data_IF_767104749372
#
_entry.id   IF_767104749372
#
_cell.length_a   1.000
_cell.length_b   1.000
_cell.length_c   1.000
_cell.angle_alpha   90.00
_cell.angle_beta   90.00
_cell.angle_gamma   90.00
#
_symmetry.space_group_name_H-M   'P 1'
#
loop_
_entity.id
_entity.type
_entity.pdbx_description
1 polymer ?
#
# COMPACT_ATOMS: atom_id res chain seq x y z
N UNK A 1 -9.52 21.73 9.97
CA UNK A 1 -8.12 21.13 9.77
C UNK A 1 -7.91 20.00 9.37
N UNK A 2 -6.88 19.50 8.41
CA UNK A 2 -6.80 18.06 7.97
C UNK A 2 -5.51 17.62 8.28
N UNK A 3 -6.27 16.16 8.42
CA UNK A 3 -5.43 15.24 9.19
C UNK A 3 -4.32 14.71 7.75
N UNK A 4 -3.32 14.22 8.75
CA UNK A 4 -2.01 13.95 7.78
C UNK A 4 -2.55 12.40 7.38
N UNK A 5 -2.84 11.77 6.35
CA UNK A 5 -3.04 10.99 5.88
C UNK A 5 -2.27 10.32 4.82
N UNK A 6 -2.29 9.33 4.79
CA UNK A 6 -1.10 8.24 3.76
C UNK A 6 -1.37 7.34 3.18
N UNK A 7 -0.84 6.77 1.89
CA UNK A 7 -1.37 6.14 1.16
C UNK A 7 -0.91 4.42 1.50
N UNK A 8 -1.69 3.52 1.78
CA UNK A 8 -1.09 2.18 1.29
C UNK A 8 -0.96 1.26 0.65
N UNK A 9 -0.19 0.77 -0.71
CA UNK A 9 -0.66 0.61 -1.62
C UNK A 9 0.16 -1.31 -1.62
N UNK A 10 -1.00 -2.33 -2.28
CA UNK A 10 -0.62 -3.40 -2.09
C UNK A 10 -0.57 -3.79 -3.64
N UNK A 11 0.23 -4.69 -3.85
CA UNK A 11 0.59 -5.07 -5.49
C UNK A 11 -0.56 -6.72 -5.84
N UNK A 12 0.34 -6.82 -7.18
CA UNK A 12 -0.60 -7.88 -7.52
C UNK A 12 -0.78 -9.25 -6.83
N UNK A 13 -1.97 -10.08 -6.93
CA UNK A 13 -2.02 -10.81 -5.80
C UNK A 13 -2.64 -10.79 -4.31
N UNK A 14 -2.11 -10.17 -3.95
CA UNK A 14 -2.25 -9.97 -2.56
C UNK A 14 -4.35 -9.74 -2.32
N UNK A 15 -5.00 -9.12 -3.01
CA UNK A 15 -6.00 -9.42 -2.87
C UNK A 15 -6.81 -10.78 -2.70
N UNK A 16 -5.87 -11.75 -3.08
CA UNK A 16 -6.15 -13.28 -2.79
C UNK A 16 -5.69 -13.53 -1.59
N UNK A 17 -5.16 -12.84 -0.55
CA UNK A 17 -4.88 -13.26 0.58
C UNK A 17 -5.96 -13.52 1.46
N UNK A 18 -6.35 -14.46 2.05
CA UNK A 18 -7.78 -14.94 2.72
C UNK A 18 -8.51 -16.22 1.86
N UNK A 19 -7.94 -16.23 0.59
CA UNK A 19 -8.63 -17.55 -0.26
C UNK A 19 -7.51 -18.31 -0.44
N UNK A 20 -6.26 -18.21 -0.01
CA UNK A 20 -5.24 -19.33 -0.13
C UNK A 20 -5.46 -20.10 1.46
N UNK A 21 -4.64 -20.86 1.35
CA UNK A 21 -4.51 -22.28 2.54
C UNK A 21 -4.43 -21.36 3.80
N UNK A 22 -5.54 -21.47 4.61
CA UNK A 22 -5.37 -20.64 5.53
C UNK A 22 -4.21 -21.03 6.79
N UNK A 23 -3.94 -22.63 6.98
CA UNK A 23 -2.68 -22.72 7.73
C UNK A 23 -1.58 -22.17 7.50
N UNK A 24 -1.19 -21.50 6.08
CA UNK A 24 -0.36 -20.87 6.18
C UNK A 24 -0.51 -19.05 6.43
N UNK A 25 -1.71 -18.69 5.54
CA UNK A 25 -2.49 -17.19 6.25
C UNK A 25 -3.14 -17.12 7.15
N UNK A 26 -2.40 -17.12 8.75
CA UNK A 26 -3.48 -16.96 9.48
C UNK A 26 -3.87 -15.82 9.69
N UNK A 27 -3.77 -14.56 9.22
CA UNK A 27 -4.28 -13.26 9.25
C UNK A 27 -5.16 -12.74 8.33
N UNK A 28 -5.85 -13.53 7.72
CA UNK A 28 -7.16 -13.27 7.05
C UNK A 28 -6.74 -12.59 5.91
N UNK A 29 -7.43 -12.00 5.30
CA UNK A 29 -7.80 -11.49 3.81
C UNK A 29 -6.95 -9.81 3.80
N UNK A 30 -6.77 -9.60 3.21
CA UNK A 30 -6.55 -8.18 2.65
C UNK A 30 -6.75 -7.13 3.30
N UNK A 31 -8.85 -7.04 3.41
CA UNK A 31 -9.52 -6.19 3.87
C UNK A 31 -9.01 -6.19 5.46
N UNK A 32 -8.97 -7.28 6.32
CA UNK A 32 -8.56 -7.36 7.60
C UNK A 32 -7.37 -6.68 8.18
N UNK A 33 -6.30 -6.25 7.06
CA UNK A 33 -4.70 -5.94 7.00
C UNK A 33 -5.59 -4.37 7.14
N UNK A 34 -6.08 -3.97 6.01
CA UNK A 34 -6.06 -2.65 5.35
C UNK A 34 -7.47 -1.69 6.77
N UNK A 35 -8.65 -2.79 7.60
CA UNK A 35 -9.32 -2.28 8.67
C UNK A 35 -8.46 -2.36 9.76
N UNK A 36 -7.65 -2.92 9.82
CA UNK A 36 -6.25 -2.70 11.03
C UNK A 36 -5.62 -1.31 11.02
N UNK A 37 -4.76 -1.15 9.42
CA UNK A 37 -4.32 -0.28 9.40
C UNK A 37 -5.09 0.83 9.71
N UNK A 38 -6.20 1.30 9.06
CA UNK A 38 -7.27 2.38 9.56
C UNK A 38 -7.81 2.49 10.98
N UNK A 39 -7.84 1.42 11.65
CA UNK A 39 -8.25 1.78 12.93
C UNK A 39 -7.11 2.00 13.77
N UNK A 40 -5.61 1.95 13.30
CA UNK A 40 -4.35 2.36 13.90
C UNK A 40 -4.20 3.99 13.49
N UNK A 41 -4.25 4.16 12.23
CA UNK A 41 -4.30 5.27 12.08
C UNK A 41 -4.92 6.18 12.68
N UNK A 42 -6.49 6.11 13.17
CA UNK A 42 -7.61 6.48 13.68
C UNK A 42 -7.18 6.85 14.99
N UNK A 43 -6.62 6.09 15.44
CA UNK A 43 -5.86 5.93 17.10
C UNK A 43 -4.61 7.18 17.56
N UNK A 44 -4.22 7.42 15.93
CA UNK A 44 -2.94 8.40 16.06
C UNK A 44 -3.70 9.47 15.51
N UNK A 45 -5.24 9.92 15.55
CA UNK A 45 -5.66 10.98 14.84
C UNK A 45 -4.82 11.54 13.50
N UNK A 46 -4.48 9.96 12.73
CA UNK A 46 -4.31 10.03 11.28
C UNK A 46 -5.23 9.73 10.12
N UNK A 47 -5.19 9.62 9.47
CA UNK A 47 -5.82 8.73 8.11
C UNK A 47 -4.93 7.94 7.44
N UNK A 48 -5.86 6.86 6.84
CA UNK A 48 -4.84 6.27 5.66
C UNK A 48 -6.05 5.61 4.46
N UNK A 49 -5.54 5.60 3.43
CA UNK A 49 -6.27 5.14 2.44
C UNK A 49 -5.24 4.02 1.79
N UNK A 50 -6.41 2.67 1.40
CA UNK A 50 -5.65 1.30 1.39
C UNK A 50 -6.41 1.52 -0.46
N UNK A 51 -5.18 0.73 -1.30
CA UNK A 51 -5.62 0.39 -2.19
C UNK A 51 -4.61 -0.42 -2.92
N UNK A 52 -5.29 -1.83 -3.54
CA UNK A 52 -4.54 -2.64 -3.90
C UNK A 52 -4.35 -2.74 -5.41
N UNK A 53 -3.69 -2.88 -6.35
CA UNK A 53 -3.78 -3.28 -7.73
C UNK A 53 -2.87 -3.94 -8.44
N UNK A 54 -3.28 -5.19 -9.23
CA UNK A 54 -2.73 -6.00 -9.69
C UNK A 54 -1.90 -5.96 -10.83
N UNK A 55 -1.95 -4.15 -11.32
CA UNK A 55 -0.78 -3.78 -12.40
C UNK A 55 0.09 -3.00 -12.14
N UNK A 56 1.22 -3.16 -12.93
CA UNK A 56 2.28 -2.49 -12.22
C UNK A 56 2.51 -0.87 -12.49
N UNK A 57 1.70 -0.73 -13.93
CA UNK A 57 1.41 0.79 -14.19
C UNK A 57 0.48 1.03 -13.27
N UNK A 58 -0.61 0.55 -12.50
CA UNK A 58 -1.42 1.24 -11.51
C UNK A 58 -0.83 1.92 -10.34
N UNK A 59 0.21 1.12 -9.78
CA UNK A 59 1.13 1.30 -8.76
C UNK A 59 2.03 2.70 -9.24
N UNK A 60 2.63 2.90 -10.27
CA UNK A 60 3.27 3.61 -10.52
C UNK A 60 2.63 4.96 -10.53
N UNK A 61 1.63 5.02 -11.44
CA UNK A 61 0.45 6.40 -11.57
C UNK A 61 -0.15 6.53 -9.71
N UNK A 62 -0.23 5.39 -9.01
CA UNK A 62 -0.53 6.02 -7.87
C UNK A 62 0.40 6.51 -6.88
N UNK A 63 1.45 6.14 -7.21
CA UNK A 63 2.64 6.25 -6.76
C UNK A 63 2.69 8.15 -7.10
N UNK A 64 3.43 8.36 -8.12
CA UNK A 64 3.03 9.87 -9.13
C UNK A 64 2.08 10.63 -8.11
N UNK A 65 0.72 10.05 -8.35
CA UNK A 65 -0.42 11.25 -7.70
C UNK A 65 -0.25 11.44 -6.07
N UNK A 66 0.08 10.68 -5.43
CA UNK A 66 0.31 10.72 -3.75
C UNK A 66 0.80 11.64 -3.56
N UNK A 67 2.06 12.38 -4.39
CA UNK A 67 2.62 13.77 -4.06
C UNK A 67 1.60 14.82 -3.93
N UNK A 68 0.90 14.79 -4.18
CA UNK A 68 -0.52 15.40 -4.06
C UNK A 68 -0.89 15.79 -3.26
N UNK A 69 -1.34 14.75 -1.99
CA UNK A 69 -2.48 14.34 -1.77
C UNK A 69 -1.71 13.75 0.25
N UNK A 70 -1.00 13.03 0.22
CA UNK A 70 -0.46 11.88 1.11
C UNK A 70 0.86 12.49 1.73
N UNK A 71 1.30 12.65 3.10
CA UNK A 71 2.49 12.77 3.30
C UNK A 71 3.00 11.73 3.57
N UNK A 72 3.16 9.96 2.61
CA UNK A 72 3.40 9.31 3.01
C UNK A 72 3.03 7.67 2.42
N UNK A 73 4.33 6.78 1.97
CA UNK A 73 3.47 5.67 1.40
C UNK A 73 3.70 4.51 2.22
N UNK A 74 3.02 3.47 2.49
CA UNK A 74 3.42 1.97 3.12
C UNK A 74 3.57 1.02 1.28
N UNK A 75 4.13 0.53 1.28
CA UNK A 75 4.37 -0.32 -0.26
C UNK A 75 4.31 -1.97 0.44
N UNK A 76 3.11 -2.69 -0.24
CA UNK A 76 3.97 -4.66 -0.15
C UNK A 76 4.04 -4.56 -1.66
N UNK A 77 4.66 -4.86 -2.45
CA UNK A 77 4.75 -4.48 -3.90
C UNK A 77 4.39 -5.88 -4.01
N UNK A 78 4.32 -6.91 -3.62
CA UNK A 78 4.26 -8.46 -4.09
C UNK A 78 5.47 -8.47 -4.28
N UNK A 79 5.34 -9.67 -5.92
CA UNK A 79 6.67 -10.31 -6.60
C UNK A 79 7.51 -9.20 -7.53
N UNK A 80 6.54 -7.94 -7.34
CA UNK A 80 7.05 -6.62 -8.52
C UNK A 80 8.29 -6.39 -7.45
N UNK A 81 8.18 -6.60 -6.07
CA UNK A 81 9.18 -5.89 -5.00
C UNK A 81 10.98 -6.94 -5.91
N UNK A 82 11.20 -7.64 -6.46
CA UNK A 82 11.92 -8.59 -7.33
C UNK A 82 12.43 -7.92 -8.00
N UNK A 83 11.38 -7.59 -8.86
CA UNK A 83 12.67 -6.85 -10.41
C UNK A 83 11.83 -6.12 -11.50
N UNK A 84 11.03 -5.17 -10.46
CA UNK A 84 10.18 -3.91 -11.22
C UNK A 84 11.16 -2.77 -11.06
N UNK A 85 11.86 -2.77 -11.94
CA UNK A 85 12.81 -1.28 -12.19
C UNK A 85 11.75 0.11 -11.95
N UNK A 86 10.79 0.23 -12.98
CA UNK A 86 9.35 1.50 -13.11
C UNK A 86 9.02 1.61 -11.83
N UNK A 87 8.62 0.34 -10.94
CA UNK A 87 8.13 0.71 -9.63
C UNK A 87 9.41 1.36 -8.37
N UNK A 88 10.45 0.97 -8.35
CA UNK A 88 11.65 1.39 -8.05
C UNK A 88 12.16 2.85 -8.42
N UNK A 89 11.94 2.83 -9.52
CA UNK A 89 11.96 4.49 -10.09
C UNK A 89 11.14 5.51 -9.66
N UNK A 90 9.67 4.64 -9.34
CA UNK A 90 8.94 5.78 -9.41
C UNK A 90 8.87 6.19 -7.78
N UNK A 91 8.92 4.90 -6.98
CA UNK A 91 9.14 5.41 -5.28
C UNK A 91 10.51 6.12 -5.27
N UNK A 92 11.74 6.01 -5.84
CA UNK A 92 13.27 6.82 -5.64
C UNK A 92 12.64 8.28 -6.10
N UNK A 93 11.72 8.61 -6.99
CA UNK A 93 11.32 10.07 -8.02
C UNK A 93 10.27 10.72 -6.86
N UNK A 94 9.58 10.22 -6.01
CA UNK A 94 8.04 10.83 -5.45
C UNK A 94 8.69 12.00 -4.70
N UNK A 95 9.36 11.55 -3.82
CA UNK A 95 9.94 12.67 -2.97
C UNK A 95 9.51 12.26 -1.53
N UNK A 96 8.19 11.54 -1.48
CA UNK A 96 7.61 10.98 -0.12
C UNK A 96 8.23 10.19 0.49
N UNK A 97 8.09 9.99 2.37
CA UNK A 97 8.61 8.79 2.94
C UNK A 97 8.21 7.73 2.46
N UNK A 98 8.83 6.42 1.90
CA UNK A 98 8.03 5.37 1.63
C UNK A 98 8.37 4.06 2.30
N UNK A 99 7.78 3.15 2.97
CA UNK A 99 7.91 1.73 4.05
C UNK A 99 7.44 1.09 3.10
N UNK A 100 8.43 -0.09 3.31
CA UNK A 100 7.86 -1.94 2.71
C UNK A 100 7.47 -2.37 4.01
#
# INVERSE_FOLDING_TARGET
MNQTRYLCLSGPNLNLLGDRDISIYQHGSLDNIHTHLQQRAADLGEAIDCLQFNHEGDLVDAIQEATKTYAGIIINAGALAHYSYSLRSAIGSCMLPCVE
#
